data_IF_486691976461
#
_entry.id   IF_486691976461
#
_cell.length_a   1.000
_cell.length_b   1.000
_cell.length_c   1.000
_cell.angle_alpha   90.00
_cell.angle_beta   90.00
_cell.angle_gamma   90.00
#
_symmetry.space_group_name_H-M   'P 1'
#
loop_
_entity.id
_entity.type
_entity.pdbx_description
1 polymer ?
#
# COMPACT_ATOMS: atom_id res chain seq x y z
N UNK A 1 -33.76 -8.80 -17.50
CA UNK A 1 -32.34 -8.12 -16.65
C UNK A 1 -32.36 -7.87 -15.49
N UNK A 2 -31.24 -8.72 -14.52
CA UNK A 2 -30.94 -8.38 -13.36
C UNK A 2 -30.43 -7.01 -13.26
N UNK A 3 -31.30 -5.70 -12.61
CA UNK A 3 -30.17 -4.67 -12.02
C UNK A 3 -29.39 -4.87 -10.84
N UNK A 4 -27.86 -4.53 -11.82
CA UNK A 4 -27.08 -4.94 -10.90
C UNK A 4 -26.82 -3.71 -9.71
N UNK A 5 -26.69 -3.99 -9.07
CA UNK A 5 -26.73 -3.33 -7.57
C UNK A 5 -24.99 -3.44 -6.31
N UNK A 6 -24.83 -2.39 -5.84
CA UNK A 6 -23.59 -2.46 -5.26
C UNK A 6 -22.97 -0.94 -4.69
N UNK A 7 -22.71 -1.24 -3.73
CA UNK A 7 -22.06 -0.04 -2.61
C UNK A 7 -20.54 0.12 -2.94
N UNK A 8 -19.86 1.61 -3.35
CA UNK A 8 -18.69 2.35 -3.15
C UNK A 8 -18.44 3.10 -1.78
N UNK A 9 -17.75 2.40 -1.03
CA UNK A 9 -17.56 3.24 0.08
C UNK A 9 -16.34 4.35 0.18
N UNK A 10 -16.48 5.43 0.06
CA UNK A 10 -14.83 6.38 0.14
C UNK A 10 -14.30 6.27 1.01
N UNK A 11 -12.87 6.46 0.70
CA UNK A 11 -11.87 7.34 2.12
C UNK A 11 -12.26 8.13 3.15
N UNK A 12 -12.35 8.16 4.32
CA UNK A 12 -12.28 9.04 4.83
C UNK A 12 -10.84 10.19 4.60
N UNK A 13 -10.89 10.75 3.64
CA UNK A 13 -9.46 11.46 3.12
C UNK A 13 -10.02 12.77 2.35
N UNK A 14 -9.60 13.97 2.95
CA UNK A 14 -9.90 15.11 2.54
C UNK A 14 -9.30 16.02 1.02
N UNK A 15 -8.45 15.67 0.83
CA UNK A 15 -7.18 16.10 -0.40
C UNK A 15 -6.54 15.38 -0.57
N UNK A 16 -5.70 15.38 -1.83
CA UNK A 16 -4.55 14.64 -2.59
C UNK A 16 -3.85 16.03 -3.41
N UNK A 17 -2.38 16.82 -2.09
CA UNK A 17 -2.24 17.56 -3.13
C UNK A 17 -0.67 16.79 -3.86
N UNK A 18 -0.36 17.59 -4.80
CA UNK A 18 0.27 16.89 -5.94
C UNK A 18 1.34 17.83 -6.44
N UNK A 19 2.47 17.77 -6.52
CA UNK A 19 3.42 18.18 -7.39
C UNK A 19 4.12 20.02 -6.79
N UNK A 20 3.35 19.66 -5.68
CA UNK A 20 4.13 20.85 -4.78
C UNK A 20 5.09 20.36 -3.84
N UNK A 21 6.39 21.03 -3.57
CA UNK A 21 7.23 20.68 -2.55
C UNK A 21 6.69 20.08 -0.92
N UNK A 22 6.97 19.00 -0.18
CA UNK A 22 6.11 18.62 0.85
C UNK A 22 6.38 19.61 1.80
N UNK A 23 7.88 20.08 1.99
CA UNK A 23 7.63 21.25 3.03
C UNK A 23 6.15 21.91 3.06
N UNK A 24 6.38 22.91 1.98
CA UNK A 24 5.29 23.90 1.45
C UNK A 24 3.64 23.17 1.67
N UNK A 25 3.77 22.21 1.29
CA UNK A 25 2.14 21.51 1.31
C UNK A 25 2.08 20.96 2.38
N UNK A 26 2.84 20.73 3.59
CA UNK A 26 3.05 20.08 4.82
C UNK A 26 2.58 21.87 5.72
N UNK A 27 3.03 22.88 5.16
CA UNK A 27 2.89 24.16 5.94
C UNK A 27 1.55 24.49 5.76
N UNK A 28 1.04 24.50 4.46
CA UNK A 28 0.33 25.25 3.99
C UNK A 28 -1.60 24.34 4.91
N UNK A 29 -0.98 22.33 4.92
CA UNK A 29 -2.14 21.86 5.28
C UNK A 29 -2.23 22.02 6.74
N UNK A 30 -1.05 22.26 8.03
CA UNK A 30 -1.01 22.78 9.48
C UNK A 30 -2.19 23.88 9.47
N UNK A 31 -1.86 25.12 8.37
CA UNK A 31 -2.54 26.24 8.86
C UNK A 31 -3.66 25.85 7.84
N UNK A 32 -4.05 25.05 7.26
CA UNK A 32 -5.83 25.16 7.09
C UNK A 32 -6.46 23.77 7.62
N UNK A 33 -5.85 22.88 8.52
CA UNK A 33 -6.38 22.43 9.58
C UNK A 33 -6.18 23.18 11.11
N UNK A 34 -5.52 24.33 11.12
CA UNK A 34 -5.35 25.25 12.44
C UNK A 34 -4.99 24.42 13.38
N UNK A 35 -3.74 23.36 13.35
CA UNK A 35 -3.10 22.53 13.97
C UNK A 35 -2.07 23.36 14.42
N UNK A 36 -1.50 22.81 15.59
CA UNK A 36 -0.79 23.47 17.02
C UNK A 36 0.92 22.68 17.16
N UNK A 37 1.00 21.56 17.44
CA UNK A 37 1.53 20.15 17.46
C UNK A 37 1.47 18.88 16.95
N UNK A 38 2.58 19.12 15.57
CA UNK A 38 3.26 18.15 14.74
C UNK A 38 3.85 17.35 14.79
N UNK A 39 3.46 15.71 15.21
CA UNK A 39 4.67 14.52 15.08
C UNK A 39 5.48 14.29 13.91
N UNK A 40 6.21 13.85 13.68
CA UNK A 40 6.62 13.07 12.55
C UNK A 40 6.63 11.67 12.42
N UNK A 41 6.93 11.00 11.60
CA UNK A 41 7.02 9.90 11.43
C UNK A 41 7.88 9.29 10.40
N UNK A 42 8.98 8.56 10.37
CA UNK A 42 9.77 8.65 9.33
C UNK A 42 10.37 7.30 8.71
N UNK A 43 10.79 6.67 7.87
CA UNK A 43 12.25 6.25 7.84
C UNK A 43 13.28 6.54 8.24
N UNK A 44 13.87 5.60 8.57
CA UNK A 44 15.30 5.75 9.17
C UNK A 44 16.10 6.63 8.15
N UNK A 45 16.23 5.84 7.00
CA UNK A 45 17.00 6.24 5.80
C UNK A 45 16.47 8.01 5.47
N UNK A 46 15.16 8.16 5.67
CA UNK A 46 14.86 9.93 5.09
C UNK A 46 15.54 10.31 6.05
N UNK A 47 15.52 10.33 7.44
CA UNK A 47 15.84 11.34 8.54
C UNK A 47 17.07 11.22 8.90
N UNK A 48 17.95 10.56 8.45
CA UNK A 48 19.69 10.34 8.64
C UNK A 48 19.97 10.80 7.66
N UNK A 49 19.75 10.02 6.34
CA UNK A 49 20.75 10.40 5.11
C UNK A 49 19.96 11.07 4.04
N UNK A 50 19.11 12.19 4.53
CA UNK A 50 18.73 13.16 3.76
C UNK A 50 18.18 13.94 4.54
N UNK A 51 18.23 15.34 3.58
CA UNK A 51 17.77 16.57 4.72
C UNK A 51 15.51 16.92 4.38
N UNK A 52 15.64 15.55 3.80
CA UNK A 52 13.75 15.97 4.04
C UNK A 52 13.12 15.79 4.88
N UNK A 53 13.56 15.56 5.91
CA UNK A 53 13.12 15.48 7.97
C UNK A 53 13.47 16.68 8.31
N UNK A 54 14.55 17.26 8.02
CA UNK A 54 15.05 17.98 9.08
C UNK A 54 14.80 19.53 7.96
N UNK A 55 14.45 19.51 7.38
CA UNK A 55 13.71 20.35 6.63
C UNK A 55 12.69 20.72 7.27
N UNK A 56 11.53 19.49 7.26
CA UNK A 56 9.98 19.76 8.08
C UNK A 56 10.16 20.28 8.81
N UNK A 57 11.05 19.73 9.95
CA UNK A 57 11.22 20.04 11.42
C UNK A 57 11.85 21.46 11.67
N UNK A 58 12.59 22.32 10.03
CA UNK A 58 12.90 23.62 10.70
C UNK A 58 11.85 24.37 10.36
N UNK A 59 11.11 23.88 9.71
CA UNK A 59 9.83 24.24 8.44
C UNK A 59 8.32 24.84 9.61
N UNK A 60 8.05 23.51 10.53
CA UNK A 60 7.56 23.48 11.69
C UNK A 60 7.55 24.28 13.16
N UNK A 61 9.26 24.35 13.36
CA UNK A 61 9.32 25.34 13.92
C UNK A 61 8.87 24.91 15.67
N UNK A 62 8.52 25.64 16.20
CA UNK A 62 7.62 25.22 17.50
C UNK A 62 6.13 24.35 17.24
N UNK A 63 5.78 24.54 16.48
CA UNK A 63 4.80 23.49 16.31
C UNK A 63 5.34 21.87 15.84
N UNK A 64 6.72 21.67 15.45
CA UNK A 64 7.19 20.53 16.09
C UNK A 64 7.23 20.02 17.64
N UNK A 65 6.48 18.73 17.48
CA UNK A 65 6.36 18.29 19.02
C UNK A 65 7.53 16.83 18.86
N UNK A 66 8.14 16.37 18.10
CA UNK A 66 8.72 15.40 18.05
C UNK A 66 8.87 14.74 16.55
N UNK A 67 9.88 13.75 16.70
CA UNK A 67 9.95 12.44 15.33
C UNK A 67 10.00 10.76 16.05
N UNK A 68 9.63 10.03 15.36
CA UNK A 68 9.89 8.66 15.38
C UNK A 68 10.19 8.06 13.85
N UNK A 69 11.37 7.97 14.27
CA UNK A 69 12.29 7.24 12.71
C UNK A 69 12.79 5.71 12.88
N UNK A 70 11.93 5.26 14.02
CA UNK A 70 12.56 3.60 14.37
C UNK A 70 11.46 2.97 13.63
N UNK A 71 10.73 3.10 12.43
CA UNK A 71 9.82 1.84 11.93
C UNK A 71 10.55 0.67 11.60
N UNK A 72 9.93 -0.27 11.87
CA UNK A 72 10.48 -1.64 11.22
C UNK A 72 9.70 -2.26 10.27
N UNK A 73 10.31 -2.75 9.37
CA UNK A 73 9.71 -3.71 8.41
C UNK A 73 8.71 -4.89 8.35
N UNK A 74 7.59 -4.92 8.16
CA UNK A 74 6.59 -5.48 8.09
C UNK A 74 5.69 -5.43 9.15
N UNK A 75 6.09 -4.35 10.02
CA UNK A 75 5.25 -3.56 11.19
C UNK A 75 5.14 -4.52 12.39
N UNK A 76 6.23 -4.91 13.01
CA UNK A 76 5.66 -6.14 14.30
C UNK A 76 5.39 -5.07 15.45
N UNK A 77 4.38 -5.00 15.72
CA UNK A 77 3.48 -4.94 16.84
C UNK A 77 4.45 -4.36 18.02
N UNK A 78 5.57 -4.62 18.55
CA UNK A 78 6.39 -4.02 19.68
C UNK A 78 6.58 -2.49 18.84
N UNK A 79 7.00 -2.80 17.71
CA UNK A 79 7.59 -1.65 16.94
C UNK A 79 6.22 -0.03 17.15
N UNK A 80 4.97 -0.80 17.25
CA UNK A 80 3.94 0.18 16.99
C UNK A 80 3.41 0.49 18.33
N UNK A 81 3.74 -0.50 19.43
CA UNK A 81 4.03 -0.07 20.60
C UNK A 81 5.07 1.19 21.06
N UNK A 82 6.07 0.89 20.67
CA UNK A 82 7.24 1.95 20.85
C UNK A 82 6.67 3.35 20.10
N UNK A 83 6.57 3.22 18.74
CA UNK A 83 5.54 4.68 18.42
C UNK A 83 4.61 5.37 19.00
N UNK A 84 4.13 4.05 19.40
CA UNK A 84 2.91 4.53 20.52
C UNK A 84 3.23 5.62 21.80
N UNK A 85 3.82 5.22 22.63
CA UNK A 85 4.69 5.73 23.50
C UNK A 85 5.29 7.00 23.21
N UNK A 86 5.93 6.92 22.34
CA UNK A 86 6.27 8.59 21.37
C UNK A 86 5.46 9.57 21.50
N UNK A 87 4.41 9.26 20.79
CA UNK A 87 2.96 10.16 20.38
C UNK A 87 2.29 10.46 21.74
N UNK A 88 2.45 9.52 22.36
CA UNK A 88 1.47 9.58 23.84
C UNK A 88 2.05 10.65 24.26
N UNK A 89 3.38 10.19 24.96
CA UNK A 89 4.44 11.79 25.22
C UNK A 89 4.37 13.13 24.91
N UNK A 90 4.78 12.98 23.18
CA UNK A 90 4.51 14.67 22.41
C UNK A 90 2.89 14.98 22.67
N UNK A 91 1.93 14.26 22.64
CA UNK A 91 0.39 14.57 22.45
C UNK A 91 -0.08 15.69 21.59
N UNK A 92 0.51 14.87 19.99
CA UNK A 92 0.46 15.91 18.80
C UNK A 92 -0.90 16.14 18.14
N UNK A 93 -1.65 16.97 17.55
CA UNK A 93 -2.68 17.05 17.29
C UNK A 93 -3.09 17.01 15.90
N UNK A 94 -1.74 16.70 15.33
CA UNK A 94 -1.40 16.01 14.03
C UNK A 94 -0.30 15.13 13.36
N UNK A 95 -0.66 14.00 12.66
CA UNK A 95 0.63 13.08 12.38
C UNK A 95 1.07 13.31 11.30
N UNK A 96 2.44 13.36 10.68
CA UNK A 96 2.90 13.62 9.49
C UNK A 96 3.68 12.75 9.65
N UNK A 97 3.53 11.32 8.28
CA UNK A 97 4.03 10.12 8.11
C UNK A 97 4.84 10.35 6.55
N UNK A 98 6.01 10.22 6.83
CA UNK A 98 6.86 10.54 5.57
C UNK A 98 7.99 9.15 5.13
N UNK A 99 7.14 8.58 4.05
CA UNK A 99 7.75 7.40 3.63
C UNK A 99 7.24 6.42 3.00
N UNK A 100 7.56 5.18 3.20
CA UNK A 100 6.66 3.91 2.62
C UNK A 100 5.65 3.02 3.17
N UNK A 101 5.37 2.43 2.84
CA UNK A 101 4.05 1.57 3.58
C UNK A 101 4.37 1.27 4.72
N UNK A 102 6.02 1.17 5.36
CA UNK A 102 6.19 0.40 6.52
C UNK A 102 5.72 1.67 7.63
N UNK A 103 6.09 2.94 7.92
CA UNK A 103 6.08 4.25 8.39
C UNK A 103 4.44 3.99 8.53
N UNK A 104 3.82 4.06 7.18
CA UNK A 104 2.17 4.70 7.18
C UNK A 104 1.46 3.00 7.72
N UNK A 105 1.51 2.02 7.62
CA UNK A 105 1.04 1.19 8.42
C UNK A 105 1.55 1.09 10.00
N UNK A 106 2.65 1.27 9.91
CA UNK A 106 3.20 1.70 11.63
C UNK A 106 2.18 2.80 12.13
N UNK A 107 1.82 4.00 11.54
CA UNK A 107 1.24 4.96 12.17
C UNK A 107 -0.46 4.24 12.29
N UNK A 108 -0.70 3.84 10.89
CA UNK A 108 -2.24 3.30 11.41
C UNK A 108 -2.85 2.84 12.17
N UNK A 109 -1.76 1.46 12.78
CA UNK A 109 -1.83 0.62 13.50
C UNK A 109 -1.87 1.33 15.05
N UNK A 110 -0.85 2.46 15.22
CA UNK A 110 -0.57 3.33 16.26
C UNK A 110 -2.41 3.89 16.60
N UNK A 111 -2.65 4.81 15.47
CA UNK A 111 -4.16 5.45 15.41
C UNK A 111 -5.26 4.66 16.09
N UNK A 112 -5.00 2.51 16.04
CA UNK A 112 -6.04 2.18 17.04
C UNK A 112 -5.92 1.87 18.12
N UNK A 113 -4.53 2.18 18.11
CA UNK A 113 -4.19 2.05 19.56
C UNK A 113 -4.03 3.12 20.72
N UNK A 114 -4.45 4.31 20.31
CA UNK A 114 -4.87 5.61 20.80
C UNK A 114 -6.48 6.09 20.73
N UNK A 115 -7.05 5.14 19.76
CA UNK A 115 -8.70 5.36 19.46
C UNK A 115 -9.33 4.04 20.87
N UNK A 116 -8.61 3.08 21.09
CA UNK A 116 -9.12 1.71 21.98
C UNK A 116 -8.47 1.75 23.08
N UNK A 117 -7.49 2.40 23.57
CA UNK A 117 -6.45 2.86 24.91
C UNK A 117 -5.82 1.57 25.07
N UNK A 118 -5.50 1.05 24.23
CA UNK A 118 -4.37 -0.41 23.96
C UNK A 118 -2.77 0.11 24.35
N UNK A 119 -2.67 -0.70 25.23
CA UNK A 119 -1.30 -0.36 25.72
C UNK A 119 -0.05 -1.35 25.43
N UNK A 120 -0.67 -2.57 24.97
CA UNK A 120 0.27 -3.79 24.68
C UNK A 120 -0.67 -4.42 23.51
N UNK A 121 0.94 -4.91 22.74
CA UNK A 121 0.71 -5.83 21.80
C UNK A 121 -0.19 -7.17 21.48
N UNK A 122 -0.54 -7.54 22.88
CA UNK A 122 -1.23 -8.46 22.92
C UNK A 122 -2.85 -8.13 22.99
N UNK A 123 -3.09 -6.97 23.38
CA UNK A 123 -4.71 -6.79 22.98
C UNK A 123 -4.61 -6.03 21.97
N UNK A 124 -4.14 -6.39 20.37
CA UNK A 124 -4.38 -5.47 19.18
C UNK A 124 -4.90 -7.31 19.00
N UNK A 125 -5.20 -8.40 19.45
CA UNK A 125 -5.64 -9.70 19.12
C UNK A 125 -7.18 -9.17 18.78
N UNK A 126 -7.99 -8.43 19.97
CA UNK A 126 -9.08 -8.15 19.95
C UNK A 126 -9.88 -7.41 18.55
N UNK A 127 -9.05 -6.90 18.28
CA UNK A 127 -9.48 -5.87 16.95
C UNK A 127 -8.83 -6.38 15.18
N UNK A 128 -7.91 -7.43 15.56
CA UNK A 128 -7.81 -8.20 14.14
C UNK A 128 -8.76 -8.47 13.17
N UNK A 129 -8.94 -8.47 12.01
CA UNK A 129 -9.95 -9.22 11.32
C UNK A 129 -9.67 -10.65 11.45
N UNK A 130 -11.02 -11.24 11.51
CA UNK A 130 -10.78 -13.06 11.53
C UNK A 130 -11.87 -13.59 10.36
N UNK A 131 -11.12 -14.35 9.88
CA UNK A 131 -12.17 -15.72 8.96
C UNK A 131 -12.55 -16.32 9.75
N UNK A 132 -13.77 -16.61 9.86
CA UNK A 132 -14.78 -17.38 10.53
C UNK A 132 -14.70 -18.82 9.39
N UNK A 133 -15.15 -20.35 10.29
CA UNK A 133 -15.08 -21.28 9.53
C UNK A 133 -15.85 -21.45 8.23
N UNK A 134 -16.86 -20.58 8.26
CA UNK A 134 -18.04 -20.02 6.84
C UNK A 134 -17.29 -19.57 5.79
N UNK A 135 -16.19 -18.97 6.08
CA UNK A 135 -15.67 -18.28 4.84
C UNK A 135 -15.72 -16.99 5.48
N UNK A 136 -16.53 -16.76 6.39
CA UNK A 136 -17.36 -15.00 6.52
C UNK A 136 -15.85 -14.03 7.18
N UNK A 137 -15.99 -12.57 6.64
CA UNK A 137 -14.94 -12.03 8.14
C UNK A 137 -15.75 -11.47 8.74
N UNK A 138 -14.88 -11.71 10.03
CA UNK A 138 -15.53 -10.61 11.63
C UNK A 138 -14.48 -9.37 11.51
N UNK A 139 -14.94 -8.41 11.64
CA UNK A 139 -14.45 -6.61 11.12
C UNK A 139 -14.82 -6.11 12.71
N UNK A 140 -13.83 -6.04 13.37
CA UNK A 140 -14.46 -5.58 14.81
C UNK A 140 -14.09 -3.76 14.49
N UNK A 141 -15.25 -4.05 15.16
CA UNK A 141 -15.48 -2.00 15.24
C UNK A 141 -14.29 -1.22 16.02
N UNK A 142 -13.99 -0.53 15.70
CA UNK A 142 -12.90 0.53 16.10
C UNK A 142 -13.62 2.13 16.25
N UNK A 143 -13.03 2.29 17.19
CA UNK A 143 -13.34 4.05 17.23
C UNK A 143 -12.30 4.92 16.35
N UNK A 144 -13.07 6.16 16.37
CA UNK A 144 -12.29 7.61 15.44
C UNK A 144 -11.05 8.00 16.52
N UNK A 145 -9.79 7.56 15.81
CA UNK A 145 -8.97 8.12 16.52
C UNK A 145 -8.89 9.55 17.32
N UNK A 146 -8.28 9.82 17.96
CA UNK A 146 -8.28 11.30 18.45
C UNK A 146 -7.56 11.95 17.56
N UNK A 147 -6.50 11.60 16.89
CA UNK A 147 -5.51 12.22 15.86
C UNK A 147 -5.83 11.63 14.65
N UNK A 148 -5.59 12.63 13.31
CA UNK A 148 -5.22 12.22 11.99
C UNK A 148 -3.62 11.96 11.97
N UNK A 149 -3.35 10.89 10.51
CA UNK A 149 -2.47 11.66 9.85
C UNK A 149 -2.37 11.98 8.66
N UNK A 150 -1.45 13.11 8.06
CA UNK A 150 -1.19 13.37 6.78
C UNK A 150 -0.01 12.27 6.13
N UNK A 151 0.09 11.91 4.43
CA UNK A 151 0.99 11.02 4.56
C UNK A 151 1.86 11.45 3.10
N UNK A 152 3.19 11.64 3.04
CA UNK A 152 4.03 11.95 2.17
C UNK A 152 4.72 10.59 1.96
N UNK A 153 4.04 10.07 1.07
CA UNK A 153 4.66 8.56 0.72
C UNK A 153 5.94 8.69 -0.37
N UNK A 154 7.30 8.25 -0.22
CA UNK A 154 8.30 7.72 -1.16
C UNK A 154 7.97 6.59 -1.73
N UNK A 155 7.30 5.94 -2.07
CA UNK A 155 7.17 4.47 -2.75
C UNK A 155 6.08 4.22 -3.15
N UNK A 156 5.64 3.79 -4.25
CA UNK A 156 4.19 3.60 -4.50
C UNK A 156 3.26 1.96 -4.44
N UNK A 157 3.49 1.64 -3.40
CA UNK A 157 2.96 1.01 -2.42
C UNK A 157 1.25 1.08 -2.14
N UNK A 158 1.16 1.90 -2.33
CA UNK A 158 -0.65 2.48 -2.28
C UNK A 158 -1.01 2.74 -0.69
N UNK A 159 -0.14 2.72 0.38
CA UNK A 159 -0.19 2.47 1.65
C UNK A 159 -1.22 3.33 1.90
N UNK A 160 -1.07 5.19 1.21
CA UNK A 160 -1.54 6.33 1.56
C UNK A 160 -3.38 6.16 1.26
N UNK A 161 -3.52 4.93 0.24
CA UNK A 161 -5.13 5.14 -0.39
C UNK A 161 -5.61 3.72 0.43
N UNK A 162 -5.87 3.49 1.24
CA UNK A 162 -5.95 2.32 2.52
C UNK A 162 -6.15 2.91 3.65
N UNK A 163 -7.30 2.30 4.32
CA UNK A 163 -7.43 2.30 5.38
C UNK A 163 -7.43 0.83 6.48
N UNK A 164 -6.61 0.28 5.35
CA UNK A 164 -6.41 -1.58 5.77
C UNK A 164 -4.58 -1.21 6.06
N UNK A 165 -4.67 -2.11 7.15
CA UNK A 165 -2.93 -1.96 7.74
C UNK A 165 -2.75 -3.32 8.26
N UNK A 166 -1.38 -4.10 7.93
CA UNK A 166 -0.93 -5.01 8.06
C UNK A 166 -0.16 -5.30 9.21
N UNK A 167 -0.02 -5.37 10.36
CA UNK A 167 0.88 -5.69 11.75
C UNK A 167 1.33 -7.65 11.88
N UNK A 168 2.31 -7.68 12.07
CA UNK A 168 3.26 -8.75 12.19
C UNK A 168 3.03 -9.11 13.59
N UNK A 169 2.55 -10.09 14.31
CA UNK A 169 2.57 -10.97 15.69
C UNK A 169 4.00 -11.68 15.11
N UNK A 170 5.11 -11.36 15.78
CA UNK A 170 6.61 -12.25 15.71
C UNK A 170 6.61 -13.44 16.04
N UNK A 171 5.49 -13.64 17.49
CA UNK A 171 5.53 -14.94 18.62
C UNK A 171 5.01 -16.02 17.52
N UNK A 172 3.93 -15.56 17.15
CA UNK A 172 3.06 -16.10 16.08
C UNK A 172 3.82 -16.25 14.70
N UNK A 173 4.56 -15.73 14.30
CA UNK A 173 4.91 -15.46 12.70
C UNK A 173 3.47 -15.50 12.01
N UNK A 174 2.76 -14.52 12.45
CA UNK A 174 1.10 -14.52 11.82
C UNK A 174 1.07 -12.86 10.90
N UNK A 175 1.14 -11.86 9.91
CA UNK A 175 0.45 -11.27 9.61
C UNK A 175 -0.62 -10.77 9.87
N UNK A 176 -1.38 -10.17 10.90
CA UNK A 176 -2.72 -10.17 11.11
C UNK A 176 -3.60 -8.70 9.92
N UNK A 177 -4.22 -8.70 9.50
CA UNK A 177 -4.88 -7.67 9.13
C UNK A 177 -5.59 -6.43 9.74
N UNK A 178 -6.13 -5.01 10.17
CA UNK A 178 -6.73 -4.30 10.77
C UNK A 178 -7.22 -3.20 9.75
N UNK A 179 -8.82 -3.17 10.27
CA UNK A 179 -9.13 -1.82 8.95
C UNK A 179 -10.16 -1.27 10.22
N UNK A 180 -10.17 0.46 10.13
CA UNK A 180 -11.12 0.86 10.59
C UNK A 180 -11.46 2.60 9.43
N UNK A 181 -12.71 3.17 9.77
CA UNK A 181 -12.81 4.46 8.71
C UNK A 181 -12.00 5.25 8.89
N UNK A 182 -11.13 5.91 9.81
CA UNK A 182 -10.34 6.71 9.90
C UNK A 182 -8.67 6.89 10.19
N UNK A 183 -8.45 5.53 10.40
CA UNK A 183 -6.76 5.06 10.39
C UNK A 183 -6.28 5.58 9.30
N UNK A 184 -6.93 5.61 8.46
CA UNK A 184 -5.97 6.13 6.81
C UNK A 184 -5.65 7.97 6.89
N UNK A 185 -4.74 7.44 5.69
CA UNK A 185 -4.34 8.90 5.67
C UNK A 185 -5.73 10.35 5.67
N UNK A 186 -5.98 11.50 6.58
CA UNK A 186 -6.79 12.72 6.16
C UNK A 186 -6.02 13.36 4.71
N UNK A 187 -5.06 13.55 4.90
CA UNK A 187 -4.37 14.00 3.50
C UNK A 187 -3.04 13.31 2.76
N UNK A 188 -2.78 13.46 1.69
CA UNK A 188 -1.99 12.65 0.82
C UNK A 188 -1.02 13.91 0.06
N UNK A 189 0.23 14.03 0.00
CA UNK A 189 0.92 14.98 -0.51
C UNK A 189 2.08 14.19 -1.19
N UNK A 190 1.83 14.44 -2.66
CA UNK A 190 2.62 14.08 -3.35
C UNK A 190 4.09 14.49 -4.44
N UNK A 191 4.84 14.36 -3.63
CA UNK A 191 5.86 15.02 -3.64
C UNK A 191 7.01 14.39 -4.53
N UNK A 192 6.73 14.50 -6.20
CA UNK A 192 8.28 13.15 -6.42
C UNK A 192 9.31 13.89 -6.36
N UNK A 193 10.07 14.78 -5.98
CA UNK A 193 11.35 15.38 -5.92
C UNK A 193 11.76 14.56 -4.69
N UNK A 194 11.39 14.48 -3.56
CA UNK A 194 11.96 13.68 -2.59
C UNK A 194 12.09 11.75 -2.75
N UNK A 195 10.78 11.87 -3.63
CA UNK A 195 11.22 10.09 -4.03
C UNK A 195 12.83 10.06 -4.95
N UNK A 196 13.04 10.56 -5.10
CA UNK A 196 14.23 10.15 -5.81
C UNK A 196 15.64 9.58 -4.55
N UNK A 197 15.35 9.68 -3.16
CA UNK A 197 15.67 8.72 -2.03
C UNK A 197 15.57 7.42 -2.32
N UNK A 198 14.28 7.50 -3.07
CA UNK A 198 14.12 5.89 -3.15
C UNK A 198 14.65 4.70 -3.75
N UNK A 199 15.25 3.95 -3.45
CA UNK A 199 16.32 2.93 -4.20
C UNK A 199 15.27 2.33 -5.54
N UNK A 200 15.94 2.00 -6.70
CA UNK A 200 15.13 1.63 -8.06
C UNK A 200 14.48 0.78 -7.38
N UNK A 201 14.73 -0.06 -7.37
CA UNK A 201 14.24 -1.64 -7.18
C UNK A 201 13.03 -1.73 -6.32
N UNK A 202 12.98 -0.57 -5.30
CA UNK A 202 11.96 0.05 -4.29
C UNK A 202 11.07 0.10 -5.37
N UNK A 203 11.68 1.75 -6.09
CA UNK A 203 10.30 2.41 -6.52
C UNK A 203 9.63 0.98 -7.60
N UNK A 204 10.41 0.64 -8.55
CA UNK A 204 9.71 -0.62 -9.55
C UNK A 204 9.10 -1.46 -8.99
N UNK A 205 9.27 -1.67 -7.91
CA UNK A 205 9.00 -3.39 -7.26
C UNK A 205 7.59 -3.05 -6.56
N UNK A 206 7.49 -1.81 -6.07
CA UNK A 206 6.13 -1.38 -5.61
C UNK A 206 5.40 -0.84 -7.01
N UNK A 207 5.81 -0.31 -7.89
CA UNK A 207 5.14 0.32 -8.91
C UNK A 207 4.39 -1.40 -9.33
N UNK A 208 5.00 -2.10 -9.44
CA UNK A 208 4.52 -3.77 -10.25
C UNK A 208 4.15 -3.58 -8.82
N UNK A 209 3.43 -3.80 -7.83
CA UNK A 209 2.74 -3.77 -6.57
C UNK A 209 1.09 -2.89 -7.17
N UNK A 210 1.43 -1.32 -7.20
CA UNK A 210 0.63 -1.07 -7.86
C UNK A 210 -0.44 -1.38 -9.02
N UNK A 211 0.33 -1.63 -9.91
CA UNK A 211 -0.47 -2.55 -11.32
C UNK A 211 -0.77 -4.04 -10.53
N UNK A 212 -0.50 -4.96 -10.06
CA UNK A 212 -1.41 -5.93 -9.46
C UNK A 212 -2.13 -5.06 -8.72
N UNK A 213 -2.57 -4.23 -7.97
CA UNK A 213 -3.57 -3.57 -7.41
C UNK A 213 -4.87 -3.45 -8.36
N UNK A 214 -4.17 -2.99 -9.81
CA UNK A 214 -5.23 -2.40 -10.61
C UNK A 214 -5.62 -3.59 -10.92
N UNK A 215 -4.76 -4.49 -11.98
CA UNK A 215 -5.39 -5.66 -12.54
C UNK A 215 -6.13 -6.66 -11.68
N UNK A 216 -6.20 -7.08 -10.58
CA UNK A 216 -6.82 -7.49 -9.66
C UNK A 216 -8.36 -6.86 -9.20
N UNK A 217 -7.94 -5.84 -9.11
CA UNK A 217 -9.43 -4.79 -9.25
C UNK A 217 -9.90 -5.00 -9.98
N UNK A 218 -9.24 -4.71 -11.53
CA UNK A 218 -10.43 -4.72 -12.47
C UNK A 218 -10.96 -6.55 -13.02
N UNK A 219 -10.15 -7.39 -12.39
CA UNK A 219 -10.81 -8.58 -12.69
C UNK A 219 -11.36 -9.56 -11.38
N UNK A 220 -11.51 -8.61 -10.62
CA UNK A 220 -12.62 -9.07 -9.22
C UNK A 220 -13.45 -9.35 -9.84
N UNK A 221 -14.37 -10.58 -8.52
CA UNK A 221 -15.85 -11.19 -9.10
C UNK A 221 -17.11 -10.12 -8.39
N UNK A 222 -16.44 -9.00 -8.01
CA UNK A 222 -17.34 -8.12 -7.35
C UNK A 222 -16.99 -6.16 -8.50
N UNK A 223 -16.51 -6.26 -9.63
CA UNK A 223 -15.98 -5.36 -10.44
C UNK A 223 -17.12 -4.14 -10.09
N UNK A 224 -16.33 -2.90 -10.15
CA UNK A 224 -17.26 -1.74 -9.96
C UNK A 224 -17.09 -0.46 -11.03
N UNK A 225 -18.02 0.05 -11.33
CA UNK A 225 -17.50 1.20 -12.62
C UNK A 225 -16.88 1.99 -12.31
N UNK A 226 -16.55 2.75 -11.00
CA UNK A 226 -15.82 3.85 -10.14
C UNK A 226 -14.85 3.24 -10.71
N UNK A 227 -14.15 2.03 -9.65
CA UNK A 227 -12.92 1.00 -9.65
C UNK A 227 -12.10 1.11 -11.32
N UNK A 228 -13.06 0.59 -12.14
CA UNK A 228 -12.76 -0.34 -13.63
C UNK A 228 -12.07 0.98 -14.22
N UNK A 229 -13.42 2.73 -14.30
CA UNK A 229 -12.63 3.94 -14.71
C UNK A 229 -11.19 4.36 -14.20
N UNK A 230 -11.10 4.61 -12.67
CA UNK A 230 -10.25 4.83 -12.10
C UNK A 230 -8.43 3.61 -12.68
N UNK A 231 -8.60 2.49 -12.13
CA UNK A 231 -7.87 1.54 -12.42
C UNK A 231 -7.24 1.54 -14.17
N UNK A 232 -8.49 1.23 -14.84
CA UNK A 232 -7.70 1.54 -16.04
C UNK A 232 -7.04 2.48 -16.84
N UNK A 233 -7.34 3.68 -16.55
CA UNK A 233 -6.78 4.94 -16.60
C UNK A 233 -5.29 5.16 -15.56
N UNK A 234 -5.41 4.60 -14.84
CA UNK A 234 -3.89 4.35 -13.40
C UNK A 234 -3.05 3.42 -13.92
N UNK A 235 -3.62 2.27 -14.60
CA UNK A 235 -2.76 1.23 -15.24
C UNK A 235 -2.08 1.34 -16.45
N UNK A 236 -2.58 2.03 -17.22
CA UNK A 236 -1.56 2.87 -18.74
C UNK A 236 -1.08 4.03 -18.23
N UNK A 237 -0.99 4.80 -17.17
CA UNK A 237 -0.55 6.03 -16.57
C UNK A 237 1.16 5.19 -15.96
N UNK A 238 0.47 4.58 -15.23
CA UNK A 238 1.70 3.76 -14.38
C UNK A 238 2.74 2.40 -15.18
N UNK A 239 2.43 2.12 -15.95
CA UNK A 239 3.01 0.97 -16.86
C UNK A 239 4.03 2.17 -17.89
N UNK A 240 3.67 3.25 -18.74
CA UNK A 240 4.48 4.04 -19.21
C UNK A 240 4.79 4.89 -18.15
N UNK A 241 4.95 5.70 -17.14
CA UNK A 241 5.97 6.03 -16.29
C UNK A 241 6.83 5.21 -15.47
N UNK A 242 6.47 4.10 -15.50
CA UNK A 242 7.54 3.10 -14.27
C UNK A 242 9.00 2.98 -15.65
N UNK A 243 8.49 2.55 -16.60
CA UNK A 243 9.49 2.55 -18.05
C UNK A 243 10.35 3.83 -18.32
N UNK A 244 9.70 4.92 -18.24
CA UNK A 244 10.36 6.07 -18.34
C UNK A 244 11.37 6.53 -16.60
N UNK A 245 10.80 6.31 -15.68
CA UNK A 245 11.57 5.96 -14.33
C UNK A 245 12.53 5.20 -14.22
N UNK A 246 12.43 3.92 -14.82
CA UNK A 246 13.42 3.23 -14.90
C UNK A 246 15.25 3.21 -16.18
N UNK A 247 14.07 3.92 -16.90
CA UNK A 247 15.19 4.72 -18.27
C UNK A 247 16.02 6.03 -17.72
N UNK A 248 15.39 6.68 -16.56
CA UNK A 248 15.73 8.11 -15.98
C UNK A 248 14.86 7.91 -14.57
N UNK A 249 15.90 7.12 -13.70
CA UNK A 249 15.54 7.65 -12.26
C UNK A 249 15.09 8.93 -11.67
N UNK A 250 15.76 10.04 -12.52
CA UNK A 250 15.61 11.35 -12.00
C UNK A 250 14.86 11.81 -12.51
N UNK A 251 13.71 11.43 -13.23
CA UNK A 251 12.83 12.30 -14.01
C UNK A 251 11.92 12.21 -13.12
N UNK A 252 11.60 13.52 -12.93
CA UNK A 252 10.60 14.32 -11.72
C UNK A 252 9.10 13.98 -11.95
N UNK A 253 8.89 14.34 -13.47
CA UNK A 253 7.71 14.54 -13.80
C UNK A 253 7.18 12.92 -14.47
N UNK A 254 7.76 12.20 -14.18
CA UNK A 254 7.66 10.73 -14.65
C UNK A 254 7.30 10.25 -13.16
N UNK A 255 7.79 10.41 -12.01
CA UNK A 255 7.50 10.13 -10.74
C UNK A 255 6.58 11.20 -10.28
N UNK A 256 5.93 12.29 -10.37
CA UNK A 256 4.87 12.10 -10.19
C UNK A 256 3.80 11.45 -11.01
N UNK A 257 3.97 10.94 -12.10
CA UNK A 257 3.30 10.82 -12.89
C UNK A 257 3.36 9.44 -12.48
N UNK A 258 3.80 8.30 -11.59
CA UNK A 258 3.50 7.26 -11.33
C UNK A 258 2.79 7.63 -9.99
N UNK A 259 3.31 8.23 -8.85
CA UNK A 259 2.34 8.60 -7.35
C UNK A 259 0.62 8.84 -8.35
N UNK A 260 0.48 9.44 -9.38
CA UNK A 260 -1.10 9.80 -9.77
C UNK A 260 -1.41 8.91 -9.99
N UNK A 261 -0.88 7.83 -10.65
CA UNK A 261 -1.21 6.55 -11.28
C UNK A 261 -1.58 5.73 -10.50
N UNK A 262 -0.44 5.37 -9.20
CA UNK A 262 -1.24 5.00 -8.15
C UNK A 262 -2.07 5.47 -6.99
N UNK A 263 -2.50 6.70 -7.21
CA UNK A 263 -3.61 6.66 -6.49
C UNK A 263 -4.82 5.98 -7.16
N UNK A 264 -5.15 6.24 -8.64
CA UNK A 264 -5.78 5.65 -9.37
C UNK A 264 -6.28 3.93 -9.17
N UNK A 265 -5.00 3.62 -9.62
CA UNK A 265 -4.90 2.11 -9.60
C UNK A 265 -5.23 1.34 -8.01
N UNK A 266 -5.02 2.60 -6.93
CA UNK A 266 -5.32 1.46 -5.57
C UNK A 266 -7.19 2.22 -4.63
N UNK A 267 -8.03 2.86 -6.07
CA UNK A 267 -9.38 2.78 -5.30
C UNK A 267 -10.07 1.91 -5.00
N UNK A 268 -9.32 0.37 -5.63
CA UNK A 268 -9.88 -0.97 -5.30
C UNK A 268 -9.47 -1.83 -3.60
N UNK A 269 -8.54 -1.01 -2.99
CA UNK A 269 -8.07 -1.18 -1.87
C UNK A 269 -8.99 -1.26 -0.63
N UNK A 270 -9.20 -2.67 0.03
CA UNK A 270 -10.18 -2.71 1.11
C UNK A 270 -11.82 -2.57 0.38
N UNK A 271 -12.25 -2.79 -0.76
CA UNK A 271 -13.53 -2.03 -1.51
C UNK A 271 -13.91 -3.22 -2.42
N UNK A 272 -12.37 -4.00 -2.94
CA UNK A 272 -12.87 -5.39 -3.76
C UNK A 272 -12.52 -6.51 -3.21
N UNK A 273 -13.26 -7.72 -3.81
CA UNK A 273 -12.42 -8.73 -3.40
C UNK A 273 -11.04 -8.95 -4.00
N UNK A 274 -10.03 -9.76 -3.17
CA UNK A 274 -8.80 -9.95 -3.99
C UNK A 274 -8.44 -10.81 -4.68
N UNK A 275 -8.06 -11.07 -5.24
CA UNK A 275 -7.59 -12.44 -5.94
C UNK A 275 -6.42 -12.95 -6.07
N UNK A 276 -5.45 -14.53 -6.21
CA UNK A 276 -4.54 -15.11 -6.32
C UNK A 276 -3.08 -14.60 -6.24
N UNK A 277 -2.91 -13.45 -6.93
CA UNK A 277 -1.87 -13.14 -6.81
C UNK A 277 -1.85 -12.24 -6.07
N UNK A 278 -2.56 -11.97 -4.87
CA UNK A 278 -2.46 -11.00 -3.34
C UNK A 278 -2.23 -12.37 -2.69
N UNK A 279 -3.29 -13.48 -2.58
CA UNK A 279 -3.11 -14.74 -2.00
C UNK A 279 -1.89 -15.07 -1.66
N UNK A 280 -1.52 -15.70 -2.89
CA UNK A 280 -0.16 -16.23 -2.83
C UNK A 280 1.20 -15.58 -2.51
N UNK A 281 0.98 -14.05 -2.92
CA UNK A 281 1.68 -13.10 -2.74
C UNK A 281 2.69 -13.25 -1.29
N UNK A 282 1.24 -13.13 -0.47
CA UNK A 282 1.44 -12.85 1.01
C UNK A 282 2.21 -14.21 1.24
N UNK A 283 1.35 -15.87 0.78
CA UNK A 283 2.55 -16.84 1.59
C UNK A 283 3.92 -16.82 0.82
N UNK A 284 4.21 -15.94 -0.13
CA UNK A 284 5.63 -15.97 -0.80
C UNK A 284 6.55 -14.99 0.41
N UNK A 285 5.44 -14.52 1.08
CA UNK A 285 6.41 -13.29 2.14
C UNK A 285 6.81 -14.24 3.26
N UNK A 286 5.81 -14.40 3.97
CA UNK A 286 5.75 -15.19 4.64
C UNK A 286 6.66 -16.43 4.92
N UNK A 287 6.81 -17.56 3.78
CA UNK A 287 7.11 -18.47 3.64
C UNK A 287 8.95 -18.52 3.47
N UNK A 288 8.77 -17.40 2.30
CA UNK A 288 10.37 -17.31 2.13
C UNK A 288 10.81 -15.91 2.10
N UNK A 289 10.48 -15.06 2.72
CA UNK A 289 10.64 -13.40 2.70
C UNK A 289 10.42 -12.71 1.71
N UNK A 290 9.91 -12.93 0.66
CA UNK A 290 9.98 -12.65 -0.72
C UNK A 290 9.21 -11.18 -0.75
N UNK A 291 10.00 -10.08 -0.73
CA UNK A 291 9.35 -8.79 -1.11
C UNK A 291 8.67 -8.24 -1.38
N UNK A 292 7.31 -7.80 -0.93
CA UNK A 292 5.93 -7.70 -1.06
C UNK A 292 5.81 -6.85 -3.20
N UNK A 293 6.70 -6.31 -3.37
CA UNK A 293 6.40 -5.34 -4.75
C UNK A 293 7.14 -6.39 -5.55
N UNK A 294 8.19 -7.78 -4.88
CA UNK A 294 9.07 -8.72 -6.09
C UNK A 294 7.92 -10.15 -5.82
N UNK A 295 6.77 -10.25 -5.42
CA UNK A 295 5.93 -11.01 -5.12
C UNK A 295 4.65 -10.84 -6.27
N UNK A 296 4.56 -9.46 -6.56
CA UNK A 296 3.52 -9.21 -7.65
C UNK A 296 4.51 -9.53 -9.22
N UNK A 297 5.62 -9.20 -8.62
CA UNK A 297 6.15 -9.44 -9.99
C UNK A 297 6.89 -10.62 -11.10
N UNK A 298 5.98 -11.77 -9.74
CA UNK A 298 6.64 -13.20 -10.12
C UNK A 298 5.20 -14.10 -9.93
N UNK A 299 3.92 -13.12 -10.01
CA UNK A 299 2.78 -13.90 -9.58
C UNK A 299 1.73 -13.36 -10.02
N UNK A 300 1.67 -12.06 -10.57
CA UNK A 300 1.01 -11.23 -11.21
C UNK A 300 0.60 -12.35 -12.75
N UNK A 301 1.31 -12.14 -13.74
CA UNK A 301 1.14 -12.46 -14.73
C UNK A 301 0.85 -14.20 -14.72
N UNK A 302 1.22 -14.99 -14.02
CA UNK A 302 1.19 -16.30 -14.28
C UNK A 302 -0.69 -16.68 -13.88
N UNK A 303 -0.94 -15.55 -12.57
CA UNK A 303 -2.48 -15.67 -12.07
C UNK A 303 -2.99 -15.45 -13.24
N UNK A 304 -2.96 -14.34 -13.88
CA UNK A 304 -3.58 -13.91 -15.05
C UNK A 304 -3.76 -15.03 -15.88
N UNK A 305 -2.55 -15.69 -16.50
CA UNK A 305 -2.87 -16.65 -17.51
C UNK A 305 -3.29 -17.97 -17.11
N UNK A 306 -3.81 -17.99 -15.78
CA UNK A 306 -4.58 -19.12 -15.32
C UNK A 306 -6.09 -19.06 -15.03
N UNK A 307 -6.50 -17.44 -15.00
CA UNK A 307 -7.62 -17.39 -14.91
C UNK A 307 -8.16 -16.74 -16.21
N UNK A 308 -7.53 -16.88 -17.37
CA UNK A 308 -7.82 -15.95 -18.59
C UNK A 308 -9.52 -16.94 -18.85
N UNK A 309 -9.37 -18.62 -18.74
CA UNK A 309 -10.41 -19.17 -19.20
C UNK A 309 -11.76 -18.58 -18.91
N UNK A 310 -11.76 -18.02 -17.23
CA UNK A 310 -12.79 -17.56 -16.46
C UNK A 310 -12.98 -16.28 -16.92
N UNK A 311 -11.91 -15.51 -17.16
CA UNK A 311 -12.15 -14.01 -17.08
C UNK A 311 -11.54 -13.30 -17.91
N UNK A 312 -11.48 -14.09 -19.38
CA UNK A 312 -10.79 -13.26 -20.51
C UNK A 312 -11.49 -11.80 -20.69
N UNK A 313 -12.96 -11.48 -21.02
CA UNK A 313 -13.33 -9.69 -21.23
C UNK A 313 -12.83 -8.74 -19.99
N UNK A 314 -12.37 -9.33 -19.05
CA UNK A 314 -12.36 -8.47 -17.75
C UNK A 314 -10.26 -8.41 -18.01
N UNK A 315 -9.48 -9.40 -18.59
CA UNK A 315 -8.59 -8.94 -19.37
C UNK A 315 -8.46 -8.62 -20.07
N UNK A 316 -9.26 -8.55 -21.22
CA UNK A 316 -9.01 -7.77 -22.70
C UNK A 316 -9.23 -6.39 -21.95
N UNK A 317 -9.61 -5.89 -21.36
CA UNK A 317 -9.86 -4.24 -20.85
C UNK A 317 -8.34 -3.83 -20.24
N UNK A 318 -7.74 -4.87 -19.61
CA UNK A 318 -6.11 -4.76 -19.06
C UNK A 318 -5.70 -4.26 -20.81
N UNK A 319 -5.43 -5.40 -21.30
CA UNK A 319 -4.73 -5.07 -22.93
C UNK A 319 -5.06 -3.96 -23.39
N UNK A 320 -6.64 -3.44 -23.53
CA UNK A 320 -7.13 -2.39 -24.11
C UNK A 320 -6.02 -0.94 -23.37
N UNK A 321 -6.18 -0.86 -22.13
CA UNK A 321 -5.66 -0.26 -21.55
C UNK A 321 -3.95 -0.24 -21.44
N UNK A 322 -3.23 -1.19 -22.05
CA UNK A 322 -1.48 -0.86 -21.82
C UNK A 322 -1.32 -0.71 -23.68
N UNK A 323 -2.49 -0.18 -24.35
CA UNK A 323 -2.45 -0.56 -25.35
C UNK A 323 -2.17 -1.46 -26.79
N UNK A 324 -2.64 -2.84 -26.89
CA UNK A 324 -1.77 -3.80 -27.14
C UNK A 324 -3.60 -5.00 -27.06
N UNK A 325 -4.43 -4.62 -27.92
CA UNK A 325 -5.89 -5.17 -27.35
C UNK A 325 -5.82 -6.64 -27.91
N UNK A 326 -4.94 -6.78 -28.80
CA UNK A 326 -4.80 -8.37 -29.35
C UNK A 326 -3.64 -9.27 -28.73
N UNK A 327 -2.79 -8.63 -27.77
CA UNK A 327 -2.20 -9.11 -26.62
C UNK A 327 -2.53 -10.08 -25.76
N UNK A 328 -2.34 -11.21 -24.98
CA UNK A 328 -3.46 -11.84 -23.78
C UNK A 328 -2.50 -10.74 -22.42
N UNK A 329 -3.28 -10.25 -21.73
CA UNK A 329 -2.72 -9.61 -20.73
C UNK A 329 -1.57 -10.26 -19.85
N UNK A 330 -1.43 -11.25 -20.15
CA UNK A 330 -0.81 -11.87 -19.07
C UNK A 330 0.98 -11.57 -19.52
N UNK A 331 0.93 -11.89 -20.96
CA UNK A 331 2.15 -11.37 -21.95
C UNK A 331 2.58 -10.30 -21.31
N UNK A 332 2.01 -9.36 -21.43
CA UNK A 332 1.85 -7.58 -21.67
C UNK A 332 2.04 -7.62 -20.47
N UNK A 333 1.65 -7.93 -18.86
CA UNK A 333 2.69 -8.14 -17.38
C UNK A 333 3.81 -8.36 -17.95
N UNK A 334 4.06 -9.42 -18.13
CA UNK A 334 5.38 -10.16 -17.87
C UNK A 334 6.43 -9.39 -19.18
N UNK A 335 6.04 -8.64 -20.12
CA UNK A 335 7.00 -7.87 -20.66
C UNK A 335 7.22 -6.86 -20.06
N UNK A 336 5.74 -5.44 -19.37
CA UNK A 336 6.00 -5.00 -18.62
C UNK A 336 7.20 -4.99 -17.11
N UNK A 337 7.51 -6.28 -16.76
CA UNK A 337 7.86 -7.23 -15.08
C UNK A 337 9.45 -6.77 -16.20
N UNK A 338 9.59 -7.67 -17.32
CA UNK A 338 11.09 -7.52 -18.04
C UNK A 338 11.12 -6.21 -18.36
N UNK A 339 10.67 -5.73 -18.66
CA UNK A 339 11.56 -4.07 -19.47
C UNK A 339 11.69 -3.18 -18.17
N UNK A 340 11.24 -3.63 -16.91
CA UNK A 340 11.42 -2.66 -16.09
C UNK A 340 13.13 -3.35 -15.15
N UNK A 341 13.50 -4.49 -15.85
CA UNK A 341 14.41 -5.76 -15.21
C UNK A 341 14.09 -6.20 -13.40
N UNK A 342 12.56 -6.01 -13.17
CA UNK A 342 12.41 -7.21 -12.28
C UNK A 342 12.39 -8.80 -12.44
N UNK A 343 11.73 -9.17 -11.66
CA UNK A 343 12.16 -10.82 -11.10
C UNK A 343 11.22 -10.95 -11.97
N UNK A 344 10.94 -12.63 -12.87
CA UNK A 344 10.29 -12.89 -13.21
C UNK A 344 9.65 -14.33 -13.49
N UNK A 345 10.85 -14.67 -12.28
CA UNK A 345 10.29 -16.38 -11.80
C UNK A 345 10.51 -16.45 -10.53
N UNK A 346 10.26 -17.24 -9.59
CA UNK A 346 10.42 -17.88 -8.39
C UNK A 346 11.56 -17.69 -8.05
N UNK A 347 12.45 -18.76 -8.77
CA UNK A 347 14.18 -19.25 -8.35
C UNK A 347 14.78 -17.24 -8.79
N UNK A 348 14.11 -16.64 -9.20
CA UNK A 348 15.06 -14.72 -9.11
C UNK A 348 14.72 -14.30 -7.90
N UNK A 349 14.23 -14.66 -6.68
CA UNK A 349 13.31 -14.64 -5.62
C UNK A 349 13.85 -15.68 -4.42
N UNK A 350 14.77 -16.17 -5.13
CA UNK A 350 15.13 -17.64 -4.26
C UNK A 350 14.09 -18.48 -3.50
N UNK A 351 13.16 -18.99 -4.23
CA UNK A 351 11.98 -19.46 -3.98
C UNK A 351 12.49 -20.75 -5.15
N UNK A 352 13.03 -21.58 -4.11
CA UNK A 352 12.91 -23.12 -4.94
C UNK A 352 12.03 -23.72 -4.75
N UNK A 353 12.11 -25.56 -4.97
CA UNK A 353 11.00 -26.39 -5.49
C UNK A 353 10.48 -26.80 -3.99
N UNK A 354 11.86 -26.83 -2.83
CA UNK A 354 11.36 -27.18 -1.32
C UNK A 354 10.34 -25.71 -0.76
N UNK A 355 9.96 -24.95 -1.36
CA UNK A 355 9.04 -24.24 -0.74
C UNK A 355 7.54 -24.38 -1.23
N UNK A 356 7.78 -24.91 -2.18
CA UNK A 356 6.52 -25.38 -3.36
C UNK A 356 5.20 -25.78 -2.34
N UNK A 357 5.50 -26.69 -1.93
CA UNK A 357 4.69 -27.74 -0.61
C UNK A 357 3.83 -26.45 0.39
N UNK A 358 4.68 -26.17 0.85
CA UNK A 358 4.17 -24.91 1.99
C UNK A 358 3.42 -23.53 1.70
N UNK A 359 4.00 -23.42 0.57
CA UNK A 359 3.22 -22.31 -0.19
C UNK A 359 1.85 -22.25 -0.46
N UNK A 360 1.66 -23.50 -1.10
CA UNK A 360 0.70 -23.76 -2.09
C UNK A 360 -0.37 -24.41 -0.66
N UNK A 361 0.00 -25.02 0.36
CA UNK A 361 -0.90 -25.38 1.74
C UNK A 361 -1.32 -24.17 2.09
N UNK A 362 -0.65 -22.94 2.17
CA UNK A 362 -0.73 -21.59 3.12
C UNK A 362 -1.51 -21.13 2.29
N UNK A 363 -1.33 -20.87 0.78
CA UNK A 363 -2.32 -20.64 0.06
C UNK A 363 -3.39 -20.98 -0.12
N UNK A 364 -3.73 -21.90 -0.19
CA UNK A 364 -5.21 -22.49 0.06
C UNK A 364 -5.72 -22.11 1.18
N UNK A 365 -5.43 -22.32 2.54
CA UNK A 365 -6.52 -21.73 3.55
C UNK A 365 -6.74 -20.33 3.16
N UNK A 366 -6.18 -19.27 2.35
CA UNK A 366 -6.34 -17.64 2.40
C UNK A 366 -7.98 -17.49 1.10
N UNK A 367 -8.84 -16.73 1.95
CA UNK A 367 -10.29 -17.03 1.21
C UNK A 367 -9.45 -16.39 -0.69
N UNK A 368 -8.86 -15.27 -0.83
CA UNK A 368 -8.44 -14.60 -2.01
C UNK A 368 -7.93 -16.05 -3.20
N UNK A 369 -7.20 -16.48 -2.93
CA UNK A 369 -6.99 -18.62 -3.50
C UNK A 369 -8.50 -18.86 -3.48
N UNK A 370 -8.70 -19.00 -2.91
CA UNK A 370 -10.09 -20.16 -2.63
C UNK A 370 -11.38 -20.22 -3.51
N UNK A 371 -11.71 -18.24 -3.89
CA UNK A 371 -12.36 -17.45 -4.85
C UNK A 371 -12.08 -16.91 -5.89
N UNK A 372 -10.70 -17.29 -5.91
CA UNK A 372 -9.98 -16.95 -7.79
C UNK A 372 -10.63 -17.99 -8.35
#
# INVERSE_FOLDING_TARGET
YMIKTGRYDFLAQDSVLFGTPCVAAVMQTVEELGVSRVFLVSSQSLSRETDVVSSLIDALGNRFCGLFDQCVAHVPRDSVIRALAAVRTAQPDLIVTIGGGTPIDTVKMLLICLAEGLDSAEQLDGFAIRVLADGSKKVPAIKNPPVRQVVIPTTLSGAEFSNLAGCTDVDRQVKDLFTATEIGAQRVILDPAITVHTPDWLWLSTGMRAIDHAAETICSRNPQPFTDATCLHGLAMLAQSLRQTRNDPSRVEARLNSQLAVWLCCTGLNRIEWGASHGIGHQLGAVAGVPHGHTSCVMLHNVLRYNCVVNEDRQTLISQALGQPDTAACELIKELVSDLNMPTRLRDVGVGREHFAAIAAAAMQSMMVKTN
#
